data_IF_018877274149
#
_entry.id   IF_018877274149
#
_cell.length_a   1.000
_cell.length_b   1.000
_cell.length_c   1.000
_cell.angle_alpha   90.00
_cell.angle_beta   90.00
_cell.angle_gamma   90.00
#
_symmetry.space_group_name_H-M   'P 1'
#
loop_
_entity.id
_entity.type
_entity.pdbx_description
1 polymer ?
#
# COMPACT_ATOMS: atom_id res chain seq x y z
N UNK A 1 5.98 -10.55 -22.30
CA UNK A 1 4.35 -10.03 -22.22
C UNK A 1 3.99 -10.19 -23.49
N UNK A 2 2.24 -10.96 -22.92
CA UNK A 2 1.60 -11.53 -24.60
C UNK A 2 -0.13 -10.42 -24.35
N UNK A 3 -0.55 -10.42 -24.79
CA UNK A 3 -1.98 -10.04 -25.16
C UNK A 3 -2.47 -11.35 -24.32
N UNK A 4 -3.66 -11.05 -23.98
CA UNK A 4 -4.81 -12.01 -23.12
C UNK A 4 -5.60 -12.19 -24.10
N UNK A 5 -5.94 -13.46 -25.01
CA UNK A 5 -6.87 -13.64 -26.01
C UNK A 5 -8.08 -13.19 -25.37
N UNK A 6 -9.33 -14.15 -25.93
CA UNK A 6 -10.44 -14.01 -25.23
C UNK A 6 -11.18 -13.92 -24.00
N UNK A 7 -9.87 -13.69 -22.91
CA UNK A 7 -10.04 -13.54 -21.47
C UNK A 7 -9.29 -12.84 -21.28
N UNK A 8 -9.73 -11.31 -21.70
CA UNK A 8 -9.58 -9.89 -21.22
C UNK A 8 -10.70 -10.13 -19.52
N UNK A 9 -9.87 -9.19 -18.64
CA UNK A 9 -10.36 -8.99 -17.60
C UNK A 9 -10.35 -7.34 -17.04
N UNK A 10 -11.77 -6.90 -17.85
CA UNK A 10 -11.62 -5.76 -17.52
C UNK A 10 -11.36 -4.68 -15.56
N UNK A 11 -11.74 -5.94 -15.25
CA UNK A 11 -11.74 -5.73 -13.53
C UNK A 11 -10.42 -5.40 -13.24
N UNK A 12 -9.30 -5.56 -13.87
CA UNK A 12 -7.91 -5.32 -13.61
C UNK A 12 -7.46 -3.98 -14.42
N UNK A 13 -6.58 -3.29 -14.04
CA UNK A 13 -5.74 -2.16 -14.95
C UNK A 13 -5.08 -2.89 -16.40
N UNK A 14 -4.23 -3.99 -15.79
CA UNK A 14 -3.40 -5.11 -16.76
C UNK A 14 -4.21 -6.31 -17.37
N UNK A 15 -5.96 -6.24 -17.13
CA UNK A 15 -6.67 -7.31 -17.89
C UNK A 15 -6.13 -7.81 -19.07
N UNK A 16 -5.79 -7.43 -19.87
CA UNK A 16 -5.75 -7.46 -21.52
C UNK A 16 -4.14 -7.92 -21.61
N UNK A 17 -3.05 -8.11 -20.62
CA UNK A 17 -1.79 -8.78 -20.99
C UNK A 17 -1.97 -9.90 -19.80
N UNK A 18 -0.92 -10.73 -20.16
CA UNK A 18 -0.20 -11.43 -18.83
C UNK A 18 1.18 -11.98 -19.80
N UNK A 19 2.11 -12.49 -18.36
CA UNK A 19 3.09 -12.98 -18.82
C UNK A 19 3.66 -14.28 -18.68
N UNK A 20 4.04 -14.40 -19.57
CA UNK A 20 4.86 -16.25 -20.11
C UNK A 20 5.88 -15.97 -19.53
N UNK A 21 6.24 -16.39 -18.56
CA UNK A 21 7.29 -16.82 -17.19
C UNK A 21 8.45 -17.32 -18.05
N UNK A 22 9.78 -17.11 -18.17
CA UNK A 22 10.50 -18.34 -18.99
C UNK A 22 11.73 -19.22 -17.34
N UNK A 23 11.66 -18.34 -16.03
CA UNK A 23 11.81 -18.19 -15.18
C UNK A 23 11.20 -17.94 -14.37
N UNK A 24 11.44 -18.64 -12.62
CA UNK A 24 11.00 -18.49 -11.13
C UNK A 24 11.73 -18.45 -10.85
N UNK A 25 12.28 -17.42 -10.21
CA UNK A 25 13.57 -17.45 -8.55
C UNK A 25 12.36 -16.61 -7.26
N UNK A 26 12.71 -17.65 -6.10
CA UNK A 26 11.97 -17.54 -5.02
C UNK A 26 13.18 -16.74 -4.43
N UNK A 27 12.30 -15.67 -3.94
CA UNK A 27 13.14 -14.48 -3.03
C UNK A 27 12.98 -14.57 -2.21
N UNK A 28 12.06 -14.75 -1.33
CA UNK A 28 12.06 -15.33 0.15
C UNK A 28 10.28 -15.95 0.43
N UNK A 29 10.68 -17.46 1.20
CA UNK A 29 9.81 -17.95 1.69
C UNK A 29 8.92 -17.53 2.92
N UNK A 30 7.71 -17.92 2.75
CA UNK A 30 6.67 -17.18 3.49
C UNK A 30 5.90 -18.25 4.61
N UNK A 31 5.52 -17.98 5.64
CA UNK A 31 4.91 -18.82 6.51
C UNK A 31 3.44 -18.39 5.69
N UNK A 32 2.52 -19.31 6.10
CA UNK A 32 1.15 -19.29 5.79
C UNK A 32 0.73 -18.47 6.78
N UNK A 33 -0.31 -17.08 6.03
CA UNK A 33 -0.19 -15.96 7.09
C UNK A 33 -1.94 -16.14 7.70
N UNK A 34 -1.77 -15.34 9.00
CA UNK A 34 -3.10 -15.55 9.98
C UNK A 34 -4.49 -14.94 8.83
N UNK A 35 -4.39 -14.19 7.76
CA UNK A 35 -5.18 -13.67 7.14
C UNK A 35 -4.85 -13.32 5.83
N UNK A 36 -5.44 -13.13 4.65
CA UNK A 36 -5.22 -12.98 3.38
C UNK A 36 -5.80 -10.91 3.22
N UNK A 37 -4.29 -10.31 3.01
CA UNK A 37 -4.77 -8.84 3.54
C UNK A 37 -5.45 -8.22 1.67
N UNK A 38 -6.44 -7.77 2.27
CA UNK A 38 -7.43 -6.73 1.00
C UNK A 38 -8.31 -7.77 0.60
N UNK A 39 -8.78 -8.56 1.08
CA UNK A 39 -10.32 -9.02 0.98
C UNK A 39 -11.54 -8.84 1.45
N UNK A 40 -13.14 -9.08 1.31
CA UNK A 40 -14.09 -8.81 1.70
C UNK A 40 -14.04 -9.06 3.30
N UNK A 41 -13.43 -10.15 3.40
CA UNK A 41 -13.58 -11.12 4.63
C UNK A 41 -12.45 -10.46 5.50
N UNK A 42 -12.32 -9.79 6.13
CA UNK A 42 -11.45 -9.63 7.26
C UNK A 42 -11.23 -10.01 8.50
N UNK A 43 -10.74 -10.26 9.31
CA UNK A 43 -10.54 -11.38 10.41
C UNK A 43 -10.93 -9.55 11.43
N UNK A 44 -11.00 -9.92 12.83
CA UNK A 44 -11.41 -8.89 14.04
C UNK A 44 -10.34 -7.87 14.27
N UNK A 45 -10.82 -6.79 14.65
CA UNK A 45 -9.80 -5.60 14.53
C UNK A 45 -8.42 -6.32 15.03
N UNK A 46 -8.80 -6.39 16.26
CA UNK A 46 -7.22 -7.31 17.36
C UNK A 46 -6.38 -7.91 16.21
N UNK A 47 -6.85 -8.81 15.71
CA UNK A 47 -5.96 -9.61 14.99
C UNK A 47 -5.21 -8.72 13.74
N UNK A 48 -5.92 -7.80 13.42
CA UNK A 48 -5.50 -7.04 12.18
C UNK A 48 -4.53 -6.14 12.73
N UNK A 49 -4.74 -5.86 14.19
CA UNK A 49 -3.59 -4.69 14.71
C UNK A 49 -2.24 -5.23 15.17
N UNK A 50 -2.60 -6.98 15.96
CA UNK A 50 -1.41 -7.60 16.01
C UNK A 50 -0.43 -7.75 14.90
N UNK A 51 -1.30 -8.31 13.84
CA UNK A 51 -0.38 -8.57 12.51
C UNK A 51 -0.51 -7.41 11.30
N UNK A 52 -0.53 -6.45 12.14
CA UNK A 52 -1.06 -4.80 11.36
C UNK A 52 0.30 -4.72 9.89
N UNK A 53 1.60 -5.33 9.78
CA UNK A 53 2.10 -5.47 8.99
C UNK A 53 1.56 -6.00 7.65
N UNK A 54 0.79 -7.57 7.89
CA UNK A 54 0.30 -7.68 7.07
C UNK A 54 -1.14 -6.85 6.67
N UNK A 55 -1.83 -6.51 7.26
CA UNK A 55 -3.14 -5.52 7.13
C UNK A 55 -2.73 -4.53 6.52
N UNK A 56 -1.47 -3.58 6.45
CA UNK A 56 -1.18 -3.00 5.76
C UNK A 56 -0.24 -2.70 3.95
N UNK A 57 -0.84 -3.94 3.70
CA UNK A 57 -0.44 -4.54 2.23
C UNK A 57 -2.00 -4.57 1.32
N UNK A 58 -3.28 -3.43 2.28
CA UNK A 58 -4.39 -3.92 1.62
C UNK A 58 -4.27 -2.86 0.72
N UNK A 59 -4.79 -2.82 -0.46
CA UNK A 59 -5.15 -1.70 -1.23
C UNK A 59 -5.70 -0.34 -0.54
N UNK A 60 -6.64 -0.63 -0.03
CA UNK A 60 -7.27 0.53 0.78
C UNK A 60 -6.42 0.90 1.84
N UNK A 61 -5.10 0.45 2.60
CA UNK A 61 -4.28 1.08 3.50
C UNK A 61 -3.01 1.90 2.81
N UNK A 62 -2.61 1.26 1.89
CA UNK A 62 -1.86 1.92 1.46
C UNK A 62 -2.53 3.27 0.33
N UNK A 63 -3.44 2.98 -0.45
CA UNK A 63 -4.29 4.37 -0.69
C UNK A 63 -4.22 5.17 0.49
N UNK A 64 -4.95 5.19 1.41
CA UNK A 64 -4.62 6.06 2.56
C UNK A 64 -3.71 6.25 3.28
N UNK A 65 -2.38 6.13 3.39
CA UNK A 65 -1.20 6.32 3.37
C UNK A 65 -0.32 6.86 2.56
N UNK A 66 -0.76 6.73 0.95
CA UNK A 66 -0.33 7.86 -0.35
C UNK A 66 -1.11 8.66 0.06
N UNK A 67 -2.51 9.16 0.38
CA UNK A 67 -3.18 10.06 0.64
C UNK A 67 -2.69 11.05 1.55
N UNK A 68 -2.71 10.39 2.76
CA UNK A 68 -1.99 11.12 4.17
C UNK A 68 -0.48 11.55 3.82
N UNK A 69 0.27 10.82 3.04
CA UNK A 69 1.60 11.44 2.64
C UNK A 69 1.56 12.43 1.88
N UNK A 70 0.60 12.58 0.49
CA UNK A 70 0.86 13.29 -0.45
C UNK A 70 0.08 14.72 0.08
N UNK A 71 -0.75 14.88 1.33
CA UNK A 71 -1.83 16.01 2.12
C UNK A 71 -0.58 16.72 2.69
N UNK A 72 0.12 15.53 3.61
CA UNK A 72 1.29 16.47 4.35
C UNK A 72 2.44 17.16 3.65
N UNK A 73 3.04 16.27 2.66
CA UNK A 73 3.61 17.33 1.59
C UNK A 73 2.96 18.17 0.80
N UNK A 74 2.00 18.70 0.09
CA UNK A 74 1.48 19.66 -0.12
C UNK A 74 1.12 20.62 1.26
N UNK A 75 0.30 20.63 2.26
CA UNK A 75 0.66 21.63 3.34
C UNK A 75 1.77 22.29 3.51
N UNK A 76 3.20 21.52 3.52
CA UNK A 76 4.15 21.88 3.95
C UNK A 76 4.61 22.56 2.64
N UNK A 77 4.73 22.61 1.60
CA UNK A 77 5.29 23.07 0.25
C UNK A 77 3.89 24.36 0.29
N UNK A 78 2.87 24.41 0.96
CA UNK A 78 2.19 25.95 0.63
C UNK A 78 2.70 26.56 1.53
N UNK A 79 3.00 26.26 2.94
CA UNK A 79 3.62 27.28 4.03
C UNK A 79 5.10 27.64 3.82
N UNK A 80 5.87 26.58 3.42
CA UNK A 80 7.53 27.13 2.60
C UNK A 80 7.34 28.05 2.04
N UNK A 81 5.95 27.57 0.77
CA UNK A 81 5.77 28.87 -0.53
C UNK A 81 5.68 30.73 0.15
N UNK A 82 4.75 30.29 1.15
CA UNK A 82 4.77 31.58 2.30
C UNK A 82 5.72 31.88 2.88
N UNK A 83 6.47 31.76 2.99
CA UNK A 83 7.38 31.64 4.06
C UNK A 83 7.45 31.37 5.22
N UNK A 84 6.83 30.44 5.84
CA UNK A 84 7.02 29.76 7.12
C UNK A 84 8.45 29.00 7.23
N UNK A 85 8.64 28.82 8.56
CA UNK A 85 9.41 27.95 9.00
C UNK A 85 9.20 26.85 9.63
N UNK A 86 9.29 25.46 9.30
CA UNK A 86 9.02 24.39 10.01
C UNK A 86 10.42 24.08 11.20
N UNK A 87 9.86 24.23 12.33
CA UNK A 87 10.23 24.12 13.61
C UNK A 87 10.14 23.23 14.38
N UNK A 88 10.77 22.18 14.73
CA UNK A 88 10.86 21.35 15.13
C UNK A 88 10.52 21.63 16.70
N UNK A 89 9.64 20.97 17.53
CA UNK A 89 10.34 21.36 19.04
C UNK A 89 10.41 19.98 19.71
N UNK A 90 10.93 20.38 20.93
CA UNK A 90 11.49 19.21 21.69
C UNK A 90 10.39 18.84 22.34
N UNK A 91 10.08 17.64 22.19
CA UNK A 91 8.99 16.56 22.02
C UNK A 91 9.15 15.91 23.79
N UNK A 92 10.33 15.71 24.66
CA UNK A 92 10.42 16.11 25.53
C UNK A 92 10.26 17.38 26.23
N UNK A 93 9.42 17.96 27.28
CA UNK A 93 9.05 18.70 27.67
C UNK A 93 8.30 19.12 29.04
N UNK A 94 9.27 17.48 30.51
CA UNK A 94 9.20 17.31 31.71
C UNK A 94 10.12 16.64 31.91
#
# INVERSE_FOLDING_TARGET
>A
VVLRDDRENEKLATGKIEIRAHELKVLNKSKTPPFEPGTSELPNEELRLTYRFLDLRSERLQEALKVRHRLTKLTRDYFDEHRFLDIEKPTLGR
#
